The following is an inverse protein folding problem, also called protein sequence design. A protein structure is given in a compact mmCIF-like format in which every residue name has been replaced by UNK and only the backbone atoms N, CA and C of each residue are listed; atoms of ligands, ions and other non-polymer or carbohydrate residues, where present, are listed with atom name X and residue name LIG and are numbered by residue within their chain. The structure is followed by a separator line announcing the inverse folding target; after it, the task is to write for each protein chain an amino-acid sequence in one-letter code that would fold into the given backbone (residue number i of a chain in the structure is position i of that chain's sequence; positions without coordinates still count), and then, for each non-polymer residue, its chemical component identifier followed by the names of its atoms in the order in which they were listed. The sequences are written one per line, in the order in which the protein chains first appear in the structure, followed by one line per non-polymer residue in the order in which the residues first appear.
data_IF_303107385745
#
_entry.id   IF_303107385745
#
_cell.length_a   1.000
_cell.length_b   1.000
_cell.length_c   1.000
_cell.angle_alpha   90.00
_cell.angle_beta   90.00
_cell.angle_gamma   90.00
#
_symmetry.space_group_name_H-M   'P 1'
#
loop_
_entity.id
_entity.type
_entity.pdbx_description
1 polymer ?
#
# COMPACT_ATOMS: atom_id res chain seq x y z
N UNK A 1 17.85 15.37 43.16
CA UNK A 1 17.69 15.11 44.91
C UNK A 1 19.42 15.84 44.83
N UNK A 2 19.18 16.60 46.59
CA UNK A 2 19.96 16.35 47.20
C UNK A 2 20.84 15.42 47.85
N UNK A 3 21.83 15.09 47.83
CA UNK A 3 22.49 14.17 48.52
C UNK A 3 23.81 14.72 49.92
N UNK A 4 23.54 14.63 50.89
CA UNK A 4 24.62 15.26 51.85
C UNK A 4 25.72 14.33 51.89
N UNK A 5 27.23 14.77 51.32
CA UNK A 5 28.30 14.15 51.65
C UNK A 5 29.23 15.17 52.83
N UNK A 6 29.71 13.86 54.01
CA UNK A 6 30.68 14.56 54.45
C UNK A 6 31.67 14.58 54.11
N UNK A 7 32.15 15.82 54.97
CA UNK A 7 33.86 16.52 55.09
C UNK A 7 34.51 16.66 55.84
N UNK A 8 35.74 15.89 55.36
CA UNK A 8 36.64 16.09 56.91
C UNK A 8 38.07 17.00 56.07
N UNK A 9 38.80 18.10 56.90
CA UNK A 9 39.42 18.56 56.73
C UNK A 9 40.55 18.61 57.54
N UNK A 10 41.37 18.12 57.40
CA UNK A 10 42.90 17.71 58.23
C UNK A 10 43.98 18.63 58.01
N UNK A 11 44.34 19.46 59.04
CA UNK A 11 45.44 20.63 58.96
C UNK A 11 46.89 19.79 58.71
N UNK A 12 47.48 20.77 57.36
CA UNK A 12 49.03 20.29 58.01
C UNK A 12 49.54 20.48 59.19
N UNK A 13 49.16 21.44 59.78
CA UNK A 13 49.67 21.33 61.37
C UNK A 13 49.13 21.47 62.28
N UNK A 14 48.71 20.12 62.86
CA UNK A 14 47.83 19.18 63.95
C UNK A 14 48.30 19.87 65.70
N UNK A 15 49.46 20.76 65.45
CA UNK A 15 49.67 20.92 66.98
C UNK A 15 49.03 22.59 66.91
N UNK A 16 48.83 22.93 66.06
CA UNK A 16 48.04 24.57 66.22
C UNK A 16 46.69 24.40 65.50
N UNK A 17 45.97 23.40 65.35
CA UNK A 17 45.20 23.54 64.23
C UNK A 17 44.21 22.61 64.59
N UNK A 18 43.10 22.29 64.83
CA UNK A 18 41.99 20.83 65.46
C UNK A 18 41.49 20.69 63.46
N UNK A 19 40.96 19.45 63.70
CA UNK A 19 40.55 18.56 62.54
C UNK A 19 39.17 19.63 62.70
N UNK A 20 38.62 19.57 61.31
CA UNK A 20 37.09 20.16 61.10
C UNK A 20 36.50 19.11 60.17
N UNK A 21 35.37 18.96 60.65
CA UNK A 21 34.21 17.98 59.65
C UNK A 21 33.02 18.86 59.48
N UNK A 22 32.15 18.60 58.22
CA UNK A 22 31.43 18.97 57.76
C UNK A 22 30.27 18.44 57.01
N UNK A 23 29.12 18.64 56.54
CA UNK A 23 28.59 18.07 55.29
C UNK A 23 28.26 19.00 54.20
N UNK A 24 28.41 18.69 53.54
CA UNK A 24 27.77 19.58 52.11
C UNK A 24 26.46 18.85 50.61
N UNK A 25 26.23 19.73 50.69
CA UNK A 25 24.73 19.19 49.86
C UNK A 25 25.24 19.01 47.82
N UNK A 26 25.41 17.68 47.74
CA UNK A 26 25.61 17.73 46.38
C UNK A 26 24.32 17.36 45.90
N UNK A 27 23.89 18.09 44.70
CA UNK A 27 22.89 18.31 43.88
C UNK A 27 23.59 17.06 42.38
N UNK A 28 22.91 16.07 41.91
CA UNK A 28 23.01 14.87 41.08
C UNK A 28 21.83 15.14 40.26
N UNK A 29 21.85 15.86 39.17
CA UNK A 29 20.68 16.10 38.30
C UNK A 29 20.47 14.87 37.09
N UNK A 30 19.76 14.71 36.38
CA UNK A 30 19.23 13.71 35.55
C UNK A 30 20.08 13.28 34.11
N UNK A 31 20.44 12.69 33.84
CA UNK A 31 21.20 12.64 32.36
C UNK A 31 20.54 12.55 31.31
N UNK A 32 20.59 13.12 30.11
CA UNK A 32 19.92 12.78 28.81
C UNK A 32 20.18 11.16 28.66
N UNK A 33 19.27 10.62 28.00
CA UNK A 33 19.33 9.53 27.27
C UNK A 33 19.19 9.90 26.09
N UNK A 34 19.05 8.62 24.94
CA UNK A 34 19.04 8.66 23.47
C UNK A 34 18.71 7.15 22.85
N UNK A 35 18.03 7.24 21.91
CA UNK A 35 17.94 6.05 20.94
C UNK A 35 17.16 6.31 19.77
N UNK A 36 17.63 5.35 18.64
CA UNK A 36 16.97 5.77 17.18
C UNK A 36 15.95 4.04 16.76
N UNK A 37 14.83 4.36 16.48
CA UNK A 37 13.95 3.75 16.06
C UNK A 37 14.29 3.63 14.38
N UNK A 38 13.58 2.07 13.93
CA UNK A 38 13.47 1.58 12.65
C UNK A 38 12.94 0.86 12.50
N UNK A 39 11.69 0.82 11.90
CA UNK A 39 10.79 0.18 11.40
C UNK A 39 11.07 -0.57 9.95
N UNK A 40 10.68 -1.49 8.91
CA UNK A 40 10.33 -2.38 8.18
C UNK A 40 9.44 -1.94 7.19
N UNK A 41 9.03 -1.77 6.10
CA UNK A 41 8.06 -1.29 4.90
C UNK A 41 7.70 -3.14 5.07
N UNK A 42 6.19 -2.70 4.87
CA UNK A 42 5.65 -4.24 4.70
C UNK A 42 4.73 -4.11 3.20
N UNK A 43 3.78 -5.14 3.11
CA UNK A 43 2.79 -5.52 2.09
C UNK A 43 1.28 -5.14 2.57
N UNK A 44 0.47 -4.25 1.94
CA UNK A 44 -1.05 -4.56 2.77
C UNK A 44 -1.68 -6.06 3.06
N UNK A 45 -2.16 -5.70 4.61
CA UNK A 45 -2.50 -7.59 4.43
C UNK A 45 -1.40 -8.12 5.61
N UNK A 46 -0.19 -8.09 4.90
CA UNK A 46 0.63 -8.82 5.45
C UNK A 46 0.71 -8.32 7.42
N UNK A 47 1.37 -9.16 7.85
CA UNK A 47 1.96 -9.23 9.26
C UNK A 47 2.88 -7.99 9.54
N UNK A 48 2.89 -6.63 10.37
CA UNK A 48 4.09 -6.39 10.14
C UNK A 48 4.94 -6.02 11.03
N UNK A 49 6.19 -6.30 10.72
CA UNK A 49 7.10 -6.31 11.39
C UNK A 49 7.51 -5.83 13.01
N UNK A 50 8.16 -6.12 13.68
CA UNK A 50 8.41 -5.26 15.12
C UNK A 50 9.43 -4.02 14.74
N UNK A 51 9.02 -2.46 15.33
CA UNK A 51 9.58 -1.86 15.37
C UNK A 51 11.13 -2.16 16.53
N UNK A 52 12.19 -1.23 15.84
CA UNK A 52 13.50 -1.63 16.67
C UNK A 52 14.18 -0.38 17.28
N UNK A 53 14.38 -0.91 18.45
CA UNK A 53 15.18 0.79 18.67
C UNK A 53 16.44 0.08 19.37
N UNK A 54 17.78 0.90 18.63
CA UNK A 54 19.12 1.41 18.50
C UNK A 54 19.90 2.27 18.93
N UNK A 55 21.07 2.14 18.71
CA UNK A 55 21.89 3.09 19.57
C UNK A 55 21.64 3.89 20.69
N UNK A 56 21.30 3.07 21.65
CA UNK A 56 20.68 3.09 23.18
C UNK A 56 22.00 3.62 23.96
N UNK A 57 21.17 4.64 24.58
CA UNK A 57 22.10 5.35 25.63
C UNK A 57 21.39 6.00 26.85
N UNK A 58 22.10 5.29 28.45
CA UNK A 58 21.31 5.62 29.34
C UNK A 58 21.04 4.33 29.92
N UNK A 59 19.37 4.49 30.56
CA UNK A 59 19.04 3.42 31.00
C UNK A 59 18.65 2.57 30.43
N UNK A 60 18.78 0.98 29.81
CA UNK A 60 18.62 -0.29 28.92
C UNK A 60 17.42 -0.41 29.57
N UNK A 61 16.96 0.15 30.97
CA UNK A 61 15.93 -1.12 31.34
C UNK A 61 14.49 -0.13 30.94
N UNK A 62 14.55 0.93 30.73
CA UNK A 62 14.03 2.22 30.70
C UNK A 62 12.74 1.73 29.85
N UNK A 63 11.21 1.77 30.23
CA UNK A 63 10.66 1.37 29.24
C UNK A 63 10.16 2.07 28.03
N UNK A 64 9.98 1.11 26.93
CA UNK A 64 9.54 2.00 25.78
C UNK A 64 8.34 1.80 25.11
N UNK A 65 8.30 3.13 24.60
CA UNK A 65 6.51 2.51 24.01
C UNK A 65 6.91 2.95 22.68
N UNK A 66 5.89 2.59 21.88
CA UNK A 66 6.01 3.07 20.47
C UNK A 66 4.79 3.89 19.68
N UNK A 67 4.91 4.46 18.67
CA UNK A 67 3.74 5.40 17.98
C UNK A 67 3.98 5.32 17.07
N UNK A 68 2.77 5.41 15.82
CA UNK A 68 3.00 5.73 14.24
C UNK A 68 2.20 7.26 14.23
N UNK A 69 2.18 8.03 12.81
CA UNK A 69 1.66 8.83 11.90
C UNK A 69 1.48 8.69 10.80
N UNK A 70 0.22 8.97 10.02
CA UNK A 70 0.01 9.11 9.02
C UNK A 70 1.10 10.66 8.41
N UNK A 71 2.04 10.33 7.17
CA UNK A 71 2.75 11.51 6.78
C UNK A 71 1.65 12.38 7.07
N UNK A 72 2.38 13.63 7.18
CA UNK A 72 1.65 15.05 7.34
C UNK A 72 -0.10 15.21 8.16
N UNK A 73 -0.37 13.94 8.67
CA UNK A 73 -1.42 14.00 9.65
C UNK A 73 -1.40 14.69 11.07
N UNK A 74 -0.12 14.81 11.31
CA UNK A 74 -0.22 15.44 12.95
C UNK A 74 0.00 14.96 14.01
N UNK A 75 -1.51 13.51 13.94
CA UNK A 75 -1.83 13.11 15.23
C UNK A 75 -1.14 11.57 14.87
N UNK A 76 -0.39 11.20 16.02
CA UNK A 76 0.42 10.25 16.43
C UNK A 76 -0.65 9.25 17.36
N UNK A 77 -0.34 7.69 17.01
CA UNK A 77 -1.57 6.92 17.23
C UNK A 77 -0.53 5.70 17.92
N UNK A 78 -0.95 5.11 18.89
CA UNK A 78 0.06 3.83 19.55
C UNK A 78 -0.13 2.63 18.69
N UNK A 79 1.40 2.47 18.93
CA UNK A 79 1.88 0.89 18.10
C UNK A 79 1.55 0.22 19.38
N UNK A 80 0.95 -1.06 19.07
CA UNK A 80 1.42 -1.80 20.40
C UNK A 80 1.91 -3.24 19.39
N UNK A 81 3.06 -3.54 19.92
CA UNK A 81 3.38 -4.77 19.38
C UNK A 81 2.73 -5.98 19.67
N UNK A 82 2.27 -6.45 20.53
CA UNK A 82 1.63 -7.43 20.66
C UNK A 82 0.40 -7.51 19.48
N UNK A 83 -0.34 -6.74 19.66
CA UNK A 83 -1.32 -6.86 18.78
C UNK A 83 -0.83 -5.14 17.67
N UNK A 84 -0.48 -5.39 16.56
CA UNK A 84 0.25 -4.21 15.52
C UNK A 84 -1.21 -3.88 14.71
N UNK A 85 -1.30 -2.18 14.60
CA UNK A 85 -2.56 -1.61 13.83
C UNK A 85 -2.77 -2.78 12.83
N UNK A 86 -3.69 -2.59 11.69
CA UNK A 86 -4.25 -2.89 10.51
C UNK A 86 -3.36 -1.60 9.82
N UNK A 87 -3.00 -1.53 9.19
CA UNK A 87 -2.73 0.13 8.48
C UNK A 87 -3.23 -0.30 6.96
N UNK A 88 -3.56 0.56 6.32
CA UNK A 88 -3.49 0.95 4.71
C UNK A 88 -2.93 1.28 3.92
N UNK A 89 -2.14 0.92 2.49
CA UNK A 89 -1.09 1.10 1.92
C UNK A 89 -1.13 2.57 2.11
N UNK A 90 0.52 3.25 1.83
CA UNK A 90 0.71 4.32 2.44
C UNK A 90 1.91 4.69 3.15
N UNK A 91 2.32 5.75 3.03
CA UNK A 91 3.64 6.34 4.25
C UNK A 91 2.79 6.46 5.61
N UNK A 92 3.86 5.77 6.21
CA UNK A 92 4.10 6.48 7.75
C UNK A 92 5.42 6.60 8.49
N UNK A 93 5.31 7.90 9.87
CA UNK A 93 6.07 7.85 10.24
C UNK A 93 6.00 6.58 11.75
N UNK A 94 7.06 5.71 12.14
CA UNK A 94 7.62 5.35 13.74
C UNK A 94 7.74 6.13 14.41
N UNK A 95 7.59 6.10 15.36
CA UNK A 95 8.18 7.24 16.95
C UNK A 95 8.36 5.75 18.10
N UNK A 96 9.50 6.22 18.93
CA UNK A 96 9.60 5.89 20.07
C UNK A 96 9.78 6.91 21.08
N UNK A 97 9.09 5.99 22.40
CA UNK A 97 9.61 7.32 23.77
C UNK A 97 10.38 6.37 24.58
N UNK A 98 11.31 6.57 24.96
CA UNK A 98 12.16 6.05 26.18
C UNK A 98 11.76 6.70 27.47
N UNK A 99 11.18 5.86 28.49
CA UNK A 99 10.43 6.49 29.89
C UNK A 99 11.63 7.14 30.68
N UNK A 100 11.02 8.18 31.20
CA UNK A 100 12.24 8.52 32.33
C UNK A 100 12.15 7.25 33.53
N UNK A 101 13.37 7.77 33.99
CA UNK A 101 13.89 6.90 35.42
C UNK A 101 14.51 7.68 36.61
N UNK A 102 14.97 7.13 37.24
CA UNK A 102 15.19 7.71 38.44
C UNK A 102 16.34 9.07 38.11
N UNK A 103 17.57 7.91 37.26
CA UNK A 103 18.80 9.07 36.90
C UNK A 103 18.42 9.58 35.19
N UNK A 104 17.73 9.12 34.16
CA UNK A 104 17.20 9.93 33.50
C UNK A 104 16.15 10.61 32.76
N UNK A 105 15.99 11.69 32.18
CA UNK A 105 15.09 12.13 31.76
C UNK A 105 13.94 11.50 30.83
N UNK A 106 12.99 11.14 30.12
CA UNK A 106 12.62 10.62 28.94
C UNK A 106 13.03 11.39 27.98
N UNK A 107 13.08 10.78 26.93
CA UNK A 107 13.11 11.16 25.74
C UNK A 107 12.39 10.44 24.21
N UNK A 108 11.89 11.23 23.70
CA UNK A 108 11.18 11.21 22.23
C UNK A 108 12.45 10.86 20.95
N UNK A 109 12.34 9.65 20.34
CA UNK A 109 13.41 9.76 18.99
C UNK A 109 13.00 10.53 18.08
N UNK A 110 13.51 10.86 17.20
CA UNK A 110 13.41 11.16 15.79
C UNK A 110 12.70 10.23 14.96
N UNK A 111 11.48 10.36 14.39
CA UNK A 111 10.71 9.09 13.73
C UNK A 111 11.93 8.79 12.48
N UNK A 112 11.14 7.69 12.38
CA UNK A 112 11.65 7.22 10.70
C UNK A 112 10.45 6.77 9.53
N UNK A 113 10.60 6.51 8.35
CA UNK A 113 9.48 6.44 7.39
C UNK A 113 9.26 5.14 8.08
N UNK A 114 8.04 4.19 6.99
CA UNK A 114 8.16 3.75 6.44
C UNK A 114 6.94 3.08 5.64
N UNK A 115 6.74 2.07 4.61
CA UNK A 115 5.50 2.27 3.44
C UNK A 115 5.13 0.88 3.72
N UNK A 116 3.79 0.70 3.76
CA UNK A 116 2.75 -0.02 3.67
C UNK A 116 2.74 -0.54 2.17
N UNK A 117 3.27 -1.14 1.22
CA UNK A 117 2.87 -1.12 0.26
C UNK A 117 1.61 -2.05 -0.16
N UNK A 118 0.92 -1.22 -1.68
CA UNK A 118 -0.59 -2.24 -2.14
C UNK A 118 0.08 -3.35 -2.47
N UNK A 119 -1.02 -4.33 -1.74
CA UNK A 119 -1.04 -5.80 -2.06
C UNK A 119 -1.58 -5.91 -3.77
N UNK A 120 -1.49 -6.99 -4.10
CA UNK A 120 -1.70 -7.50 -5.73
C UNK A 120 -3.19 -8.14 -4.78
N UNK A 121 -4.58 -7.76 -5.86
CA UNK A 121 -5.69 -8.35 -5.19
C UNK A 121 -5.91 -9.98 -5.78
N UNK A 122 -6.69 -10.70 -4.85
CA UNK A 122 -7.01 -11.99 -5.61
C UNK A 122 -8.29 -11.00 -6.61
N UNK A 123 -7.99 -12.23 -7.41
CA UNK A 123 -9.45 -12.20 -8.64
C UNK A 123 -9.81 -13.78 -9.53
N UNK A 124 -10.46 -14.20 -10.16
CA UNK A 124 -10.83 -15.07 -10.61
C UNK A 124 -10.96 -14.86 -12.57
N UNK A 125 -10.03 -15.18 -13.11
CA UNK A 125 -10.02 -14.84 -14.86
C UNK A 125 -11.55 -15.69 -14.86
N UNK A 126 -11.94 -14.13 -16.11
CA UNK A 126 -13.32 -14.87 -16.68
C UNK A 126 -13.26 -16.15 -17.82
N UNK A 127 -14.02 -16.88 -17.96
CA UNK A 127 -13.58 -17.79 -18.86
C UNK A 127 -15.58 -17.78 -19.31
N UNK A 128 -15.30 -18.61 -20.49
CA UNK A 128 -16.29 -18.96 -21.42
C UNK A 128 -16.88 -17.81 -22.46
N UNK A 129 -16.30 -16.91 -22.37
CA UNK A 129 -16.24 -15.55 -23.18
C UNK A 129 -16.58 -15.89 -24.57
N UNK A 130 -17.64 -15.35 -25.33
CA UNK A 130 -18.16 -15.68 -26.82
C UNK A 130 -17.97 -14.33 -27.66
N UNK A 131 -17.92 -14.23 -28.84
CA UNK A 131 -18.04 -12.69 -29.89
C UNK A 131 -18.29 -13.71 -31.05
N UNK A 132 -19.12 -12.90 -32.37
CA UNK A 132 -19.21 -12.93 -33.49
C UNK A 132 -18.12 -12.40 -33.96
N UNK A 133 -18.21 -13.24 -35.28
CA UNK A 133 -17.09 -12.56 -36.77
C UNK A 133 -17.24 -11.45 -36.73
N UNK A 134 -16.53 -10.33 -37.18
CA UNK A 134 -16.79 -8.45 -37.36
C UNK A 134 -17.01 -8.15 -36.03
N UNK A 135 -17.53 -8.55 -34.75
CA UNK A 135 -17.33 -7.50 -33.54
C UNK A 135 -16.00 -7.52 -32.80
N UNK A 136 -16.07 -6.07 -32.13
CA UNK A 136 -15.01 -5.83 -31.14
C UNK A 136 -14.79 -6.03 -29.66
N UNK A 137 -13.88 -6.24 -29.09
CA UNK A 137 -13.69 -6.52 -27.76
C UNK A 137 -14.68 -5.35 -26.72
N UNK A 138 -15.09 -4.32 -27.48
CA UNK A 138 -16.17 -3.92 -26.66
C UNK A 138 -17.30 -4.02 -26.51
N UNK A 139 -17.77 -4.97 -27.77
CA UNK A 139 -19.28 -5.99 -27.52
C UNK A 139 -19.24 -6.93 -26.66
N UNK A 140 -18.02 -7.72 -26.20
CA UNK A 140 -17.88 -8.51 -25.40
C UNK A 140 -17.82 -7.75 -23.75
N UNK A 141 -19.15 -8.41 -23.18
CA UNK A 141 -19.39 -7.58 -21.65
C UNK A 141 -18.34 -8.77 -20.41
N UNK A 142 -17.63 -7.69 -19.97
CA UNK A 142 -16.81 -8.53 -18.90
C UNK A 142 -17.48 -8.26 -17.58
N UNK A 143 -17.14 -9.56 -16.57
CA UNK A 143 -17.75 -9.02 -15.37
C UNK A 143 -16.92 -7.73 -14.23
N UNK A 144 -17.78 -7.59 -13.48
CA UNK A 144 -17.07 -6.30 -12.85
C UNK A 144 -15.63 -6.46 -12.35
N UNK A 145 -15.02 -5.02 -12.55
CA UNK A 145 -13.63 -5.00 -12.17
C UNK A 145 -12.96 -5.02 -13.85
N UNK A 146 -13.36 -5.88 -14.47
CA UNK A 146 -12.70 -6.18 -15.34
C UNK A 146 -13.30 -5.14 -16.64
N UNK A 147 -11.51 -5.21 -18.07
CA UNK A 147 -12.16 -4.27 -19.08
C UNK A 147 -10.92 -4.47 -19.36
N UNK A 148 -11.26 -4.42 -20.95
CA UNK A 148 -10.30 -5.08 -22.25
C UNK A 148 -8.77 -3.56 -21.88
N UNK A 149 -7.61 -3.63 -22.63
CA UNK A 149 -6.59 -3.56 -22.53
C UNK A 149 -7.06 -1.97 -23.88
N UNK A 150 -7.10 -2.65 -24.93
CA UNK A 150 -8.17 -2.11 -26.12
C UNK A 150 -9.64 -2.84 -26.75
N UNK A 151 -10.22 -2.01 -26.37
CA UNK A 151 -12.05 -2.61 -26.36
C UNK A 151 -12.38 -2.57 -28.03
N UNK A 152 -11.42 -1.40 -28.23
CA UNK A 152 -12.07 -1.25 -30.12
C UNK A 152 -10.96 -2.25 -31.38
N UNK A 153 -10.19 -3.17 -30.60
CA UNK A 153 -9.49 -4.27 -31.09
C UNK A 153 -11.18 -5.36 -31.78
N UNK A 154 -10.56 -5.62 -33.36
CA UNK A 154 -11.31 -6.41 -33.69
C UNK A 154 -11.03 -8.18 -33.30
N UNK A 155 -12.33 -8.83 -33.03
CA UNK A 155 -12.00 -10.19 -32.77
C UNK A 155 -11.47 -10.83 -33.74
N UNK A 156 -11.77 -10.03 -35.09
CA UNK A 156 -11.17 -10.98 -36.20
C UNK A 156 -12.25 -12.32 -36.69
N UNK A 157 -11.89 -13.39 -37.30
CA UNK A 157 -12.85 -14.32 -38.06
C UNK A 157 -13.31 -15.33 -37.07
N UNK A 158 -14.56 -16.01 -37.46
CA UNK A 158 -14.68 -17.42 -36.51
C UNK A 158 -13.57 -18.33 -36.74
N UNK A 159 -13.23 -18.80 -35.64
CA UNK A 159 -12.44 -19.72 -35.09
C UNK A 159 -13.07 -21.16 -34.42
N UNK A 160 -12.22 -22.36 -34.25
CA UNK A 160 -12.65 -23.11 -34.05
C UNK A 160 -11.75 -23.39 -32.68
N UNK A 161 -10.82 -22.38 -32.26
CA UNK A 161 -9.93 -21.89 -31.42
C UNK A 161 -10.19 -21.09 -30.54
N UNK A 162 -10.34 -21.07 -29.57
CA UNK A 162 -10.59 -19.98 -28.67
C UNK A 162 -9.26 -19.11 -28.95
N UNK A 163 -9.21 -17.91 -28.94
CA UNK A 163 -7.92 -16.56 -29.29
C UNK A 163 -7.50 -16.00 -28.03
N UNK A 164 -6.85 -15.62 -27.75
CA UNK A 164 -6.19 -14.39 -26.74
C UNK A 164 -6.34 -13.41 -26.83
N UNK A 165 -6.79 -12.50 -26.13
CA UNK A 165 -7.40 -10.93 -26.22
C UNK A 165 -6.45 -9.94 -24.14
N UNK A 166 -5.74 -9.15 -24.76
CA UNK A 166 -4.99 -8.97 -23.19
C UNK A 166 -6.46 -7.86 -22.64
N UNK A 167 -6.54 -8.07 -20.99
CA UNK A 167 -7.13 -7.36 -20.07
C UNK A 167 -6.81 -6.92 -18.79
N UNK A 168 -7.39 -5.91 -18.22
CA UNK A 168 -6.97 -5.76 -16.86
C UNK A 168 -8.12 -5.82 -15.73
N UNK A 169 -8.05 -6.14 -14.51
CA UNK A 169 -8.63 -6.00 -13.57
C UNK A 169 -8.46 -4.97 -12.83
N UNK A 170 -9.03 -4.44 -12.02
CA UNK A 170 -9.27 -3.32 -11.05
C UNK A 170 -9.84 -3.78 -10.01
N UNK A 171 -9.39 -3.44 -8.68
CA UNK A 171 -9.85 -3.99 -7.73
C UNK A 171 -10.54 -2.86 -6.78
N UNK A 172 -11.90 -3.38 -6.74
CA UNK A 172 -12.47 -2.08 -5.65
C UNK A 172 -11.99 -1.51 -4.79
N UNK A 173 -11.07 -1.69 -4.19
CA UNK A 173 -10.08 -1.03 -2.56
C UNK A 173 -9.21 -1.15 -3.61
N UNK A 174 -8.99 0.45 -4.54
CA UNK A 174 -7.61 0.49 -5.50
C UNK A 174 -6.69 1.55 -4.37
N UNK A 175 -7.07 1.79 -3.21
CA UNK A 175 -6.12 2.16 -2.56
C UNK A 175 -5.32 1.51 -1.91
N UNK A 176 -5.92 0.34 -1.38
CA UNK A 176 -4.93 -0.64 -0.69
C UNK A 176 -4.24 -2.11 -1.46
N UNK A 177 -4.64 -2.30 -3.15
CA UNK A 177 -4.43 -3.26 -3.72
C UNK A 177 -4.52 -2.01 -5.38
N UNK A 178 -2.99 -3.14 -5.70
CA UNK A 178 -2.81 -2.56 -7.02
C UNK A 178 -4.04 -3.11 -8.37
N UNK A 179 -3.65 -2.32 -9.37
CA UNK A 179 -4.38 -2.93 -10.81
C UNK A 179 -3.41 -4.03 -11.23
N UNK A 180 -4.12 -4.74 -11.76
CA UNK A 180 -3.29 -6.17 -12.78
C UNK A 180 -3.64 -5.96 -14.50
N UNK A 181 -2.44 -6.10 -14.83
CA UNK A 181 -3.01 -5.82 -16.13
C UNK A 181 -2.33 -6.98 -17.41
N UNK A 182 -2.66 -6.67 -18.13
CA UNK A 182 -1.84 -7.62 -19.17
C UNK A 182 -2.28 -9.63 -18.94
N UNK A 183 -3.24 -9.40 -18.32
CA UNK A 183 -3.92 -10.70 -18.28
C UNK A 183 -4.43 -11.14 -19.58
N UNK A 184 -4.35 -12.19 -19.98
CA UNK A 184 -4.58 -12.66 -20.91
C UNK A 184 -5.92 -13.53 -20.90
N UNK A 185 -7.38 -13.03 -21.61
CA UNK A 185 -8.67 -13.65 -21.38
C UNK A 185 -9.41 -14.47 -22.56
N UNK A 186 -9.16 -15.74 -22.72
CA UNK A 186 -10.24 -16.45 -24.01
C UNK A 186 -11.03 -16.24 -24.31
N UNK A 187 -11.51 -16.01 -25.96
CA UNK A 187 -12.14 -15.36 -26.50
C UNK A 187 -13.43 -16.70 -27.82
N UNK A 188 -13.51 -17.26 -27.79
CA UNK A 188 -14.71 -17.95 -28.76
C UNK A 188 -14.93 -17.36 -29.58
N UNK A 189 -14.70 -17.12 -31.04
CA UNK A 189 -15.24 -16.32 -32.21
C UNK A 189 -15.91 -17.56 -32.85
N UNK A 190 -17.66 -17.25 -33.25
CA UNK A 190 -18.57 -17.63 -33.47
C UNK A 190 -18.71 -17.27 -35.26
N UNK A 191 -19.37 -17.88 -35.61
CA UNK A 191 -19.89 -17.28 -37.41
C UNK A 191 -20.82 -16.38 -36.50
N UNK A 192 -21.21 -15.04 -37.95
CA UNK A 192 -21.86 -14.25 -37.54
C UNK A 192 -23.08 -14.66 -38.32
N UNK A 193 -24.32 -13.78 -37.94
CA UNK A 193 -26.04 -14.37 -38.31
C UNK A 193 -26.30 -14.20 -39.70
N UNK A 194 -26.00 -15.18 -40.55
CA UNK A 194 -26.20 -14.76 -41.87
C UNK A 194 -27.79 -13.94 -41.95
N UNK A 195 -28.85 -13.66 -41.07
CA UNK A 195 -30.09 -13.05 -41.00
C UNK A 195 -29.90 -11.59 -41.26
N UNK A 196 -28.49 -11.41 -40.86
CA UNK A 196 -28.17 -9.53 -41.33
C UNK A 196 -28.05 -9.22 -42.86
N UNK A 197 -27.41 -9.95 -43.23
CA UNK A 197 -27.12 -9.71 -44.83
C UNK A 197 -28.28 -9.85 -45.59
N UNK A 198 -29.41 -10.47 -45.43
CA UNK A 198 -30.76 -10.15 -45.82
C UNK A 198 -31.91 -8.82 -45.94
N UNK A 199 -30.91 -7.95 -45.47
CA UNK A 199 -31.40 -6.53 -45.47
C UNK A 199 -30.62 -5.58 -46.57
N UNK A 200 -30.12 -6.18 -46.91
CA UNK A 200 -29.32 -5.21 -48.27
C UNK A 200 -29.39 -5.75 -49.98
N UNK A 201 -30.22 -6.88 -49.63
CA UNK A 201 -30.51 -7.56 -51.13
C UNK A 201 -31.96 -7.20 -51.66
N UNK A 202 -32.91 -6.64 -51.14
CA UNK A 202 -33.76 -6.18 -51.93
C UNK A 202 -33.69 -4.79 -52.19
N UNK A 203 -33.17 -4.15 -52.85
CA UNK A 203 -33.26 -3.42 -53.87
C UNK A 203 -33.30 -4.05 -54.98
N UNK A 204 -34.62 -3.76 -55.01
CA UNK A 204 -36.15 -4.47 -56.51
C UNK A 204 -34.84 -3.66 -57.30
N UNK A 205 -35.05 -3.82 -58.70
CA UNK A 205 -34.55 -2.67 -59.40
C UNK A 205 -35.96 -3.39 -60.20
N UNK A 206 -36.49 -1.68 -59.92
CA UNK A 206 -38.00 -1.67 -60.56
C UNK A 206 -38.02 -0.42 -61.67
N UNK A 207 -36.96 -0.78 -62.42
CA UNK A 207 -37.00 0.33 -63.73
C UNK A 207 -36.27 -0.33 -64.87
N UNK A 208 -37.24 -1.43 -65.38
CA UNK A 208 -37.07 -1.43 -66.71
C UNK A 208 -38.25 -1.94 -67.75
N UNK A 209 -39.49 -0.89 -67.74
CA UNK A 209 -40.00 -0.78 -68.72
C UNK A 209 -39.31 -0.63 -70.05
N UNK A 210 -39.74 -1.53 -71.07
CA UNK A 210 -39.28 -1.50 -72.24
C UNK A 210 -40.61 -2.79 -72.59
N UNK A 211 -41.43 -1.89 -73.55
CA UNK A 211 -42.33 -1.61 -74.12
C UNK A 211 -41.74 -1.63 -75.34
N UNK A 212 -42.13 -3.21 -75.75
CA UNK A 212 -42.06 -3.31 -77.32
C UNK A 212 -43.20 -3.60 -78.22
N UNK A 213 -43.13 -1.95 -78.90
CA UNK A 213 -44.48 -2.23 -80.20
C UNK A 213 -44.09 -3.42 -81.05
N UNK A 214 -45.81 -4.04 -80.94
CA UNK A 214 -45.87 -4.57 -81.98
C UNK A 214 -45.61 -3.44 -83.56
N UNK A 215 -44.97 -4.48 -84.81
CA UNK A 215 -45.18 -4.53 -85.93
C UNK A 215 -45.86 -5.64 -86.27
N UNK A 216 -47.22 -5.61 -86.92
CA UNK A 216 -46.90 -6.65 -88.05
C UNK A 216 -46.45 -5.62 -89.26
N UNK A 217 -46.56 -6.97 -90.18
CA UNK A 217 -46.38 -7.72 -91.70
C UNK A 217 -45.99 -8.71 -91.64
#
# INVERSE_FOLDING_TARGET
MGHDVGWKFTPEDGNTYTEATGTATVRVNKAQQYGKVSMAGYTYGQTPGTPTLTDRTGDLNAQVTYGYAVVDSGSVQTWDISNPPALNAGTYRMFARIGETGNYYEHNTRYCEFVVEKATPDYTVPTGLTAKSGQRLADIKLPDGWSWMDSSKSVGDASTVTKTFQAKFTPTDTDNYNMVENIELEVMVNKADSSSLKTESTRTDTDNHNTVENMEL
#
